data_IF_861077862504
#
_entry.id   IF_861077862504
#
_cell.length_a   1.000
_cell.length_b   1.000
_cell.length_c   1.000
_cell.angle_alpha   90.00
_cell.angle_beta   90.00
_cell.angle_gamma   90.00
#
_symmetry.space_group_name_H-M   'P 1'
#
loop_
_entity.id
_entity.type
_entity.pdbx_description
1 polymer ?
#
# COMPACT_ATOMS: atom_id res chain seq x y z
N UNK A 1 -15.23 41.94 -39.22
CA UNK A 1 -14.84 40.20 -38.18
C UNK A 1 -14.68 40.76 -36.91
N UNK A 2 -14.94 40.94 -35.58
CA UNK A 2 -15.00 41.27 -34.39
C UNK A 2 -14.26 39.66 -33.53
N UNK A 3 -13.16 39.35 -33.62
CA UNK A 3 -13.04 38.51 -32.61
C UNK A 3 -12.95 39.33 -31.09
N UNK A 4 -14.03 39.01 -30.83
CA UNK A 4 -14.69 39.32 -29.05
C UNK A 4 -12.78 38.50 -27.71
N UNK A 5 -12.44 39.42 -27.57
CA UNK A 5 -11.05 38.60 -26.39
C UNK A 5 -11.96 38.47 -25.36
N UNK A 6 -12.61 37.86 -25.07
CA UNK A 6 -13.13 37.26 -23.53
C UNK A 6 -12.25 37.54 -22.68
N UNK A 7 -12.35 38.02 -21.59
CA UNK A 7 -11.63 38.20 -20.02
C UNK A 7 -11.26 36.95 -19.56
N UNK A 8 -10.50 36.25 -19.69
CA UNK A 8 -10.36 35.26 -18.27
C UNK A 8 -10.77 35.47 -16.82
N UNK A 9 -11.92 35.14 -16.77
CA UNK A 9 -12.28 35.62 -15.04
C UNK A 9 -11.70 34.86 -14.14
N UNK A 10 -11.29 35.64 -12.83
CA UNK A 10 -10.81 34.78 -11.76
C UNK A 10 -11.88 33.71 -11.49
N UNK A 11 -13.02 33.53 -11.97
CA UNK A 11 -14.00 32.38 -11.37
C UNK A 11 -13.27 31.26 -12.70
N UNK A 12 -12.62 31.40 -13.54
CA UNK A 12 -12.41 30.28 -14.00
C UNK A 12 -11.10 30.29 -13.86
N UNK A 13 -10.31 31.07 -13.67
CA UNK A 13 -8.75 30.42 -13.20
C UNK A 13 -8.95 29.58 -11.80
N UNK A 14 -10.04 30.19 -10.78
CA UNK A 14 -10.23 29.28 -9.39
C UNK A 14 -11.02 28.08 -10.31
N UNK A 15 -11.45 28.09 -11.00
CA UNK A 15 -11.85 26.27 -11.57
C UNK A 15 -11.08 25.46 -12.14
N UNK A 16 -10.32 25.83 -12.90
CA UNK A 16 -8.97 25.43 -13.75
C UNK A 16 -7.92 25.08 -12.18
N UNK A 17 -7.69 25.92 -11.57
CA UNK A 17 -7.28 25.63 -10.47
C UNK A 17 -7.52 24.39 -9.37
N UNK A 18 -9.01 24.54 -9.29
CA UNK A 18 -9.33 23.13 -8.55
C UNK A 18 -9.38 21.87 -9.46
N UNK A 19 -9.46 22.01 -10.62
CA UNK A 19 -9.53 20.49 -11.44
C UNK A 19 -7.98 20.18 -11.48
N UNK A 20 -7.10 20.98 -11.81
CA UNK A 20 -5.49 20.63 -11.51
C UNK A 20 -5.67 19.98 -10.35
N UNK A 21 -5.70 20.64 -8.98
CA UNK A 21 -5.63 19.99 -7.72
C UNK A 21 -6.20 18.79 -7.50
N UNK A 22 -7.18 18.51 -7.68
CA UNK A 22 -7.99 17.46 -7.86
C UNK A 22 -7.52 16.09 -8.89
N UNK A 23 -7.05 16.27 -10.29
CA UNK A 23 -6.30 15.63 -10.70
C UNK A 23 -4.97 15.14 -10.00
N UNK A 24 -4.67 16.20 -9.46
CA UNK A 24 -2.56 15.97 -8.53
C UNK A 24 -3.17 14.66 -7.39
N UNK A 25 -4.28 15.24 -6.89
CA UNK A 25 -5.29 14.18 -5.23
C UNK A 25 -5.15 12.78 -5.97
N UNK A 26 -5.67 12.88 -7.28
CA UNK A 26 -6.28 11.63 -7.72
C UNK A 26 -5.18 11.01 -8.01
N UNK A 27 -4.17 11.14 -8.66
CA UNK A 27 -2.81 10.87 -9.30
C UNK A 27 -1.91 10.09 -8.00
N UNK A 28 -2.06 10.93 -7.26
CA UNK A 28 -1.47 10.64 -5.51
C UNK A 28 -1.73 9.13 -4.95
N UNK A 29 -3.63 9.29 -4.83
CA UNK A 29 -4.06 8.34 -4.65
C UNK A 29 -3.95 7.42 -5.09
N UNK A 30 -4.07 7.16 -6.58
CA UNK A 30 -3.78 5.99 -7.49
C UNK A 30 -2.62 4.99 -7.31
N UNK A 31 -1.07 6.26 -6.92
CA UNK A 31 0.30 5.79 -6.84
C UNK A 31 0.55 5.35 -5.53
N UNK A 32 -0.44 5.71 -4.03
CA UNK A 32 -0.26 5.43 -3.10
C UNK A 32 -1.03 3.64 -3.12
N UNK A 33 -2.67 3.71 -3.93
CA UNK A 33 -3.17 2.66 -4.08
C UNK A 33 -2.09 1.41 -4.44
N UNK A 34 -1.20 1.57 -5.73
CA UNK A 34 -0.33 1.28 -6.07
C UNK A 34 0.81 0.53 -5.47
N UNK A 35 0.83 1.60 -5.12
CA UNK A 35 2.34 1.21 -3.82
C UNK A 35 1.85 0.23 -2.75
N UNK A 36 0.57 0.21 -2.28
CA UNK A 36 -0.08 -0.53 -1.22
C UNK A 36 -0.56 -1.60 -1.81
N UNK A 37 -0.81 -2.02 -3.20
CA UNK A 37 -0.83 -3.48 -3.60
C UNK A 37 0.45 -4.19 -3.99
N UNK A 38 1.16 -3.42 -4.42
CA UNK A 38 2.41 -3.88 -4.53
C UNK A 38 3.28 -4.52 -3.41
N UNK A 39 3.12 -3.69 -1.79
CA UNK A 39 3.55 -4.42 -0.61
C UNK A 39 2.74 -5.30 -0.44
N UNK A 40 1.29 -5.60 -0.48
CA UNK A 40 0.33 -6.68 -0.21
C UNK A 40 0.95 -7.85 -0.96
N UNK A 41 1.01 -8.15 -2.11
CA UNK A 41 1.93 -8.95 -3.18
C UNK A 41 2.91 -9.35 -2.32
N UNK A 42 4.08 -8.45 -1.98
CA UNK A 42 5.12 -8.80 -1.44
C UNK A 42 5.07 -10.05 -0.22
N UNK A 43 4.20 -9.17 0.50
CA UNK A 43 4.24 -10.06 2.32
C UNK A 43 3.57 -11.45 1.71
N UNK A 44 2.75 -11.48 0.63
CA UNK A 44 1.98 -12.79 0.28
C UNK A 44 2.98 -13.45 -0.47
N UNK A 45 4.32 -13.00 -1.19
CA UNK A 45 5.48 -13.97 -1.58
C UNK A 45 5.94 -14.26 -0.67
N UNK A 46 6.44 -13.32 0.11
CA UNK A 46 7.71 -13.70 2.11
C UNK A 46 6.31 -14.87 2.41
N UNK A 47 5.75 -14.66 2.54
CA UNK A 47 4.57 -16.10 3.45
C UNK A 47 4.69 -17.60 2.97
N UNK A 48 4.17 -16.88 1.59
CA UNK A 48 4.76 -18.05 0.50
C UNK A 48 6.01 -19.07 0.38
N UNK A 49 6.94 -17.89 1.08
CA UNK A 49 8.77 -18.41 0.70
C UNK A 49 8.93 -18.88 2.37
N UNK A 50 7.86 -18.70 3.16
CA UNK A 50 8.17 -19.41 4.64
C UNK A 50 8.43 -18.48 5.46
N UNK A 51 8.28 -16.65 5.40
CA UNK A 51 8.52 -16.05 6.64
C UNK A 51 7.37 -16.28 7.38
N UNK A 52 7.87 -16.44 8.56
CA UNK A 52 6.70 -16.47 9.43
C UNK A 52 5.52 -15.13 9.92
N UNK A 53 4.27 -15.42 10.03
CA UNK A 53 3.68 -14.17 9.91
C UNK A 53 4.27 -12.87 10.89
N UNK A 54 4.86 -13.01 12.23
CA UNK A 54 4.68 -11.57 12.67
C UNK A 54 6.04 -10.95 12.30
N UNK A 55 6.96 -11.59 11.35
CA UNK A 55 7.87 -11.22 10.79
C UNK A 55 7.57 -10.49 9.34
N UNK A 56 7.22 -11.26 9.14
CA UNK A 56 6.74 -10.38 7.79
C UNK A 56 5.42 -8.83 8.09
N UNK A 57 5.04 -9.35 9.31
CA UNK A 57 4.56 -7.71 9.82
C UNK A 57 5.48 -6.84 10.49
N UNK A 58 6.29 -7.36 11.11
CA UNK A 58 7.59 -6.17 10.91
C UNK A 58 8.18 -6.02 9.83
N UNK A 59 8.20 -6.56 8.94
CA UNK A 59 8.88 -6.26 7.37
C UNK A 59 7.80 -5.11 7.14
N UNK A 60 6.67 -5.15 6.91
CA UNK A 60 5.38 -4.61 6.27
C UNK A 60 5.37 -3.38 6.79
N UNK A 61 4.93 -3.00 8.30
CA UNK A 61 4.32 -2.46 9.22
C UNK A 61 2.92 -2.72 9.36
N UNK A 62 2.44 -4.00 8.91
CA UNK A 62 1.05 -4.12 8.85
C UNK A 62 1.00 -4.57 10.07
N UNK A 63 -0.12 -4.74 10.78
CA UNK A 63 -0.75 -5.53 12.04
C UNK A 63 -0.87 -7.06 11.44
N UNK A 64 0.42 -7.82 12.49
CA UNK A 64 -0.27 -9.51 12.20
C UNK A 64 -2.05 -9.88 12.26
N UNK A 65 -2.97 -8.98 12.39
CA UNK A 65 -4.23 -9.80 12.68
C UNK A 65 -4.30 -9.01 10.79
N UNK A 66 -3.64 -8.76 9.68
CA UNK A 66 -3.84 -8.04 8.64
C UNK A 66 -3.02 -8.97 7.59
N UNK A 67 -1.74 -9.02 8.09
CA UNK A 67 -0.76 -9.88 7.82
C UNK A 67 -1.93 -11.96 7.58
N UNK A 68 -2.50 -11.97 8.71
CA UNK A 68 -3.12 -13.12 8.33
C UNK A 68 -3.97 -13.41 7.81
N UNK A 69 -4.99 -12.14 7.92
CA UNK A 69 -5.80 -11.47 6.17
C UNK A 69 -5.60 -12.24 5.31
N UNK A 70 -4.65 -11.55 4.94
CA UNK A 70 -4.11 -11.61 3.63
C UNK A 70 -3.65 -12.94 3.11
N UNK A 71 -2.99 -13.59 4.45
CA UNK A 71 -2.65 -15.04 4.05
C UNK A 71 -3.82 -15.93 3.57
N UNK A 72 -4.66 -16.08 4.71
CA UNK A 72 -6.55 -16.61 4.29
C UNK A 72 -6.80 -16.34 3.14
N UNK A 73 -6.45 -14.80 2.31
CA UNK A 73 -7.20 -14.26 1.12
C UNK A 73 -6.69 -15.06 0.03
N UNK A 74 -5.03 -15.17 0.12
CA UNK A 74 -4.32 -15.62 -1.04
C UNK A 74 -4.39 -17.70 -0.65
N UNK A 75 -5.06 -17.97 -0.10
CA UNK A 75 -5.21 -19.31 -0.23
C UNK A 75 -4.48 -20.10 1.06
N UNK A 76 -3.37 -19.28 1.29
CA UNK A 76 -2.33 -20.09 2.58
C UNK A 76 -2.93 -21.01 3.38
N UNK A 77 -2.34 -22.20 4.22
CA UNK A 77 -2.76 -23.06 4.93
C UNK A 77 -2.41 -22.57 6.09
N UNK A 78 -3.27 -22.61 7.04
CA UNK A 78 -3.35 -21.60 8.36
C UNK A 78 -2.11 -21.84 9.36
N UNK A 79 -1.59 -20.62 8.52
CA UNK A 79 0.18 -20.51 8.75
C UNK A 79 -0.05 -21.21 10.48
N UNK A 80 0.88 -22.12 10.98
CA UNK A 80 0.35 -23.04 12.11
C UNK A 80 0.73 -21.62 13.43
N UNK A 81 -0.23 -21.16 14.11
CA UNK A 81 0.52 -20.12 15.23
C UNK A 81 1.57 -20.54 15.64
N UNK A 82 2.79 -19.93 15.42
CA UNK A 82 4.23 -20.37 15.76
C UNK A 82 4.19 -19.98 17.16
N UNK A 83 3.93 -21.32 18.48
CA UNK A 83 4.39 -21.52 19.39
C UNK A 83 5.64 -21.35 19.58
N UNK A 84 5.98 -20.35 19.30
CA UNK A 84 7.80 -19.55 19.64
C UNK A 84 8.00 -19.64 18.18
N UNK A 85 8.33 -18.29 17.79
CA UNK A 85 9.24 -18.11 16.69
C UNK A 85 10.58 -17.98 17.91
N UNK A 86 11.12 -18.99 17.79
CA UNK A 86 12.55 -19.23 18.58
C UNK A 86 13.69 -19.20 17.21
N UNK A 87 13.84 -17.56 16.96
CA UNK A 87 15.05 -17.22 16.49
C UNK A 87 16.10 -18.43 16.93
N UNK A 88 17.37 -18.52 15.73
CA UNK A 88 18.31 -19.88 16.55
C UNK A 88 19.28 -18.81 17.72
N UNK A 89 19.31 -19.43 18.60
CA UNK A 89 20.24 -19.20 19.49
C UNK A 89 21.52 -18.91 19.41
N UNK A 90 22.05 -18.01 18.64
CA UNK A 90 23.42 -18.05 18.52
C UNK A 90 24.45 -18.41 19.67
N UNK A 91 25.37 -19.81 19.22
CA UNK A 91 25.97 -19.88 20.07
C UNK A 91 26.76 -18.95 20.67
N UNK A 92 27.00 -18.69 21.76
CA UNK A 92 27.11 -18.06 22.58
C UNK A 92 29.17 -18.19 22.78
N UNK A 93 29.83 -18.03 22.45
CA UNK A 93 31.53 -18.16 21.92
C UNK A 93 31.71 -17.95 23.65
#
# INVERSE_FOLDING_TARGET
MFRYCVPVTDADNARQNLTAAKTNYRRTEDAHTKARNELQEAVVAALRAGVGPSEAARLSGFTDAYVRKLARAAGLPPLRESRGGAAPRRPKA
#
